data_IF_472724864184
#
_entry.id   IF_472724864184
#
_cell.length_a   1.000
_cell.length_b   1.000
_cell.length_c   1.000
_cell.angle_alpha   90.00
_cell.angle_beta   90.00
_cell.angle_gamma   90.00
#
_symmetry.space_group_name_H-M   'P 1'
#
loop_
_entity.id
_entity.type
_entity.pdbx_description
1 polymer ?
#
# COMPACT_ATOMS: atom_id res chain seq x y z
N UNK A 1 -20.77 1.04 -7.92
CA UNK A 1 -19.83 1.96 -9.06
C UNK A 1 -19.62 3.61 -8.40
N UNK A 2 -18.24 3.91 -7.45
CA UNK A 2 -18.46 5.13 -7.38
C UNK A 2 -17.91 6.05 -8.58
N UNK A 3 -18.63 7.11 -8.62
CA UNK A 3 -18.58 8.11 -9.65
C UNK A 3 -17.20 8.82 -9.91
N UNK A 4 -16.29 8.67 -8.32
CA UNK A 4 -15.21 9.08 -8.38
C UNK A 4 -14.21 8.58 -8.38
N UNK A 5 -14.63 7.14 -8.57
CA UNK A 5 -13.39 6.28 -9.29
C UNK A 5 -12.31 6.68 -10.36
N UNK A 6 -11.59 6.98 -10.40
CA UNK A 6 -10.91 7.64 -11.46
C UNK A 6 -10.00 6.16 -11.70
N UNK A 7 -10.12 5.45 -12.54
CA UNK A 7 -9.31 4.32 -13.56
C UNK A 7 -7.97 4.18 -12.58
N UNK A 8 -7.93 2.80 -11.87
CA UNK A 8 -6.94 2.56 -11.83
C UNK A 8 -5.95 2.11 -13.13
N UNK A 9 -4.81 2.14 -12.23
CA UNK A 9 -3.73 2.46 -13.56
C UNK A 9 -2.95 1.14 -13.10
N UNK A 10 -2.54 0.16 -14.28
CA UNK A 10 -1.57 -0.89 -14.19
C UNK A 10 0.11 0.10 -14.43
N UNK A 11 1.07 -0.88 -13.69
CA UNK A 11 2.32 0.03 -13.92
C UNK A 11 2.67 0.41 -15.32
N UNK A 12 2.01 -0.52 -16.47
CA UNK A 12 2.92 0.01 -17.60
C UNK A 12 2.13 1.10 -18.24
N UNK A 13 0.99 1.31 -17.94
CA UNK A 13 -0.26 3.01 -18.09
C UNK A 13 0.07 4.01 -17.26
N UNK A 14 1.07 3.38 -16.08
CA UNK A 14 1.65 4.86 -14.80
C UNK A 14 2.98 5.39 -15.47
N UNK A 15 3.38 4.49 -16.48
CA UNK A 15 4.79 4.83 -17.03
C UNK A 15 4.62 5.36 -18.15
N UNK A 16 4.17 4.71 -19.05
CA UNK A 16 3.45 5.46 -20.26
C UNK A 16 3.33 6.71 -20.28
N UNK A 17 1.97 7.09 -18.96
CA UNK A 17 1.54 8.18 -18.69
C UNK A 17 2.49 9.21 -18.58
N UNK A 18 3.80 8.99 -17.50
CA UNK A 18 4.86 9.64 -17.13
C UNK A 18 5.54 10.09 -18.19
N UNK A 19 6.07 8.81 -18.89
CA UNK A 19 6.65 9.43 -19.96
C UNK A 19 6.05 10.51 -20.96
N UNK A 20 4.86 10.37 -21.67
CA UNK A 20 3.95 11.29 -22.11
C UNK A 20 4.06 12.86 -21.34
N UNK A 21 3.84 13.04 -20.58
CA UNK A 21 4.34 13.94 -19.86
C UNK A 21 5.43 14.71 -20.18
N UNK A 22 6.50 14.08 -20.63
CA UNK A 22 7.80 14.34 -21.06
C UNK A 22 8.96 14.21 -20.06
N UNK A 23 9.08 13.17 -19.26
CA UNK A 23 10.06 12.79 -18.07
C UNK A 23 10.66 11.41 -18.74
N UNK A 24 11.95 11.95 -18.31
CA UNK A 24 13.05 11.02 -19.19
C UNK A 24 13.13 9.78 -17.94
N UNK A 25 14.07 8.76 -18.52
CA UNK A 25 14.36 7.72 -16.99
C UNK A 25 13.19 7.09 -15.88
N UNK A 26 12.22 7.02 -16.77
CA UNK A 26 10.55 6.28 -15.41
C UNK A 26 10.84 5.39 -15.21
N UNK A 27 10.98 4.79 -13.81
CA UNK A 27 10.98 3.70 -13.17
C UNK A 27 9.33 3.45 -11.87
N UNK A 28 8.89 2.50 -12.42
CA UNK A 28 7.92 2.12 -11.71
C UNK A 28 8.24 0.83 -10.62
N UNK A 29 8.13 1.15 -9.38
CA UNK A 29 8.12 0.41 -8.43
C UNK A 29 6.75 0.10 -7.75
N UNK A 30 6.73 -1.45 -7.20
CA UNK A 30 5.79 -1.78 -6.10
C UNK A 30 5.71 -1.46 -4.57
N UNK A 31 4.71 -1.19 -4.19
CA UNK A 31 4.77 -1.18 -2.59
C UNK A 31 4.36 -2.06 -1.56
N UNK A 32 5.21 -2.77 -0.91
CA UNK A 32 4.58 -3.78 0.16
C UNK A 32 5.22 -3.23 1.21
N UNK A 33 4.41 -4.62 2.09
CA UNK A 33 5.11 -4.49 3.14
C UNK A 33 6.74 -5.30 3.54
N UNK A 34 7.04 -3.94 4.08
CA UNK A 34 8.64 -4.63 5.15
C UNK A 34 8.04 -5.58 6.21
N UNK A 35 9.46 -6.18 6.29
CA UNK A 35 9.07 -7.31 7.77
C UNK A 35 8.43 -6.57 8.95
N UNK A 36 9.01 -5.33 9.83
CA UNK A 36 8.09 -4.63 10.72
C UNK A 36 6.40 -4.70 10.38
N UNK A 37 5.83 -4.88 9.20
CA UNK A 37 4.60 -4.96 8.82
C UNK A 37 3.46 -6.26 8.50
N UNK A 38 4.58 -7.24 8.26
CA UNK A 38 4.51 -8.63 7.52
C UNK A 38 4.47 -8.79 9.45
N UNK A 39 4.59 -8.82 10.19
CA UNK A 39 4.83 -9.29 11.53
C UNK A 39 3.94 -9.23 12.56
N UNK A 40 3.49 -7.32 12.50
CA UNK A 40 1.93 -7.07 12.71
C UNK A 40 1.04 -7.72 11.79
N UNK A 41 0.64 -8.19 10.78
CA UNK A 41 -0.19 -8.60 9.96
C UNK A 41 -0.47 -10.11 10.45
N UNK A 42 0.97 -11.06 10.76
CA UNK A 42 0.78 -11.93 11.69
C UNK A 42 0.41 -11.87 12.58
N UNK A 43 0.96 -11.21 13.64
CA UNK A 43 -0.14 -10.97 15.04
C UNK A 43 -1.59 -11.09 15.15
N UNK A 44 -2.16 -10.22 13.59
CA UNK A 44 -2.89 -9.65 13.52
C UNK A 44 -4.53 -10.59 12.73
N UNK A 45 -3.78 -12.17 12.67
CA UNK A 45 -4.51 -13.28 11.85
C UNK A 45 -4.40 -12.99 10.23
N UNK A 46 -3.02 -12.14 9.67
CA UNK A 46 -2.91 -12.17 8.48
C UNK A 46 -3.05 -10.79 7.90
N UNK A 47 -3.74 -10.20 8.36
CA UNK A 47 -3.77 -8.19 8.09
C UNK A 47 -3.89 -7.16 9.02
N UNK A 48 -3.01 -6.60 9.54
CA UNK A 48 -3.48 -5.58 10.22
C UNK A 48 -4.85 -4.45 10.13
N UNK A 49 -4.78 -4.43 8.60
CA UNK A 49 -6.14 -3.83 7.75
C UNK A 49 -7.03 -4.17 8.06
N UNK A 50 -7.14 -5.69 8.24
CA UNK A 50 -8.57 -6.65 8.32
C UNK A 50 -9.05 -6.57 9.70
N UNK A 51 -8.25 -6.69 10.54
CA UNK A 51 -8.27 -6.38 11.88
C UNK A 51 -8.83 -5.31 12.44
N UNK A 52 -8.32 -4.16 12.09
CA UNK A 52 -9.14 -2.69 11.84
C UNK A 52 -10.63 -2.56 11.38
N UNK A 53 -10.56 -3.10 10.13
CA UNK A 53 -12.06 -3.12 9.23
C UNK A 53 -12.85 -3.98 10.04
N UNK A 54 -12.58 -5.21 10.82
CA UNK A 54 -13.28 -5.75 11.41
C UNK A 54 -14.31 -5.22 12.69
N UNK A 55 -13.07 -4.87 13.58
CA UNK A 55 -13.66 -3.42 14.64
C UNK A 55 -14.65 -2.78 14.03
N UNK A 56 -14.05 -1.84 13.02
CA UNK A 56 -15.10 -0.82 12.48
C UNK A 56 -16.45 -1.01 11.80
N UNK A 57 -16.17 -2.46 11.29
CA UNK A 57 -17.70 -2.63 10.83
C UNK A 57 -19.03 -3.42 11.93
N UNK A 58 -17.83 -3.57 13.02
CA UNK A 58 -18.99 -4.39 14.21
C UNK A 58 -19.07 -3.04 15.13
N UNK A 59 -19.06 -1.84 14.62
CA UNK A 59 -19.10 -0.52 15.88
C UNK A 59 -18.10 -0.89 17.25
N UNK A 60 -17.32 -1.65 17.33
CA UNK A 60 -16.33 -1.42 18.29
C UNK A 60 -15.14 -0.75 18.26
N UNK A 61 -14.63 -0.51 19.43
CA UNK A 61 -13.48 0.37 19.66
C UNK A 61 -12.35 -0.57 19.35
N UNK A 62 -11.17 0.12 19.13
CA UNK A 62 -10.11 -0.48 18.78
C UNK A 62 -9.32 -0.98 19.97
N UNK A 63 -8.47 -2.09 20.65
CA UNK A 63 -7.94 -2.70 21.88
C UNK A 63 -6.97 -1.63 21.40
N UNK A 64 -6.56 -1.61 23.02
CA UNK A 64 -4.91 -0.35 22.97
C UNK A 64 -3.79 -0.92 22.47
N UNK A 65 -3.92 -2.30 22.22
CA UNK A 65 -2.66 -2.71 21.53
C UNK A 65 -2.32 -2.32 20.19
N UNK A 66 -4.12 -2.98 19.83
CA UNK A 66 -4.02 -2.59 17.85
C UNK A 66 -3.79 -1.25 18.04
N UNK A 67 -4.61 -0.37 18.60
CA UNK A 67 -3.73 1.18 18.85
C UNK A 67 -2.74 1.49 18.59
N UNK A 68 -1.89 1.23 19.05
CA UNK A 68 -0.51 1.62 19.79
C UNK A 68 0.01 0.73 18.53
N UNK A 69 0.05 -0.53 17.92
CA UNK A 69 0.40 -0.91 16.55
C UNK A 69 0.11 -0.07 15.48
N UNK A 70 -0.99 0.30 14.97
CA UNK A 70 -1.65 0.95 14.34
C UNK A 70 -0.63 2.33 13.96
N UNK A 71 -0.46 2.99 15.33
CA UNK A 71 0.64 4.00 15.52
C UNK A 71 1.16 4.19 15.27
N UNK A 72 2.54 2.98 15.60
CA UNK A 72 3.73 2.20 15.69
C UNK A 72 4.08 2.48 14.07
N UNK A 73 3.25 2.37 12.75
CA UNK A 73 3.41 1.97 11.50
C UNK A 73 4.08 3.08 11.09
N UNK A 74 5.49 3.15 10.56
CA UNK A 74 6.03 4.08 9.57
C UNK A 74 6.29 4.09 8.28
N UNK A 75 7.32 4.93 7.02
CA UNK A 75 7.42 4.38 5.92
C UNK A 75 8.52 3.80 6.21
N UNK A 76 9.27 3.73 7.25
CA UNK A 76 10.44 2.39 7.57
C UNK A 76 10.01 1.35 7.16
N UNK A 77 8.81 0.73 7.72
CA UNK A 77 7.90 -0.56 7.25
C UNK A 77 7.35 -1.17 5.93
N UNK A 78 7.99 -0.58 4.96
CA UNK A 78 7.68 -0.34 3.65
C UNK A 78 8.85 -0.58 3.25
N UNK A 79 8.31 -1.49 1.98
CA UNK A 79 9.85 -1.93 0.37
C UNK A 79 9.09 -1.32 -0.30
N UNK A 80 10.14 -1.02 -1.76
CA UNK A 80 9.67 -0.84 -3.22
C UNK A 80 10.38 -1.87 -3.53
N UNK A 81 9.75 -2.74 -4.58
CA UNK A 81 10.23 -3.67 -5.23
C UNK A 81 10.15 -3.59 -7.04
N UNK A 82 10.55 -3.71 -7.43
CA UNK A 82 10.06 -4.05 -9.62
C UNK A 82 9.57 -5.31 -9.94
N UNK A 83 9.97 -6.69 -8.82
CA UNK A 83 9.82 -7.89 -9.08
C UNK A 83 8.53 -8.21 -9.09
N UNK A 84 7.72 -8.20 -8.06
CA UNK A 84 6.37 -8.42 -7.78
C UNK A 84 5.42 -6.83 -7.60
N UNK A 85 5.50 -6.01 -8.84
CA UNK A 85 4.44 -5.31 -9.13
C UNK A 85 2.84 -5.44 -9.03
N UNK A 86 2.45 -5.98 -9.44
CA UNK A 86 1.12 -6.86 -9.66
C UNK A 86 0.19 -7.50 -8.25
N UNK A 87 1.53 -7.40 -7.19
CA UNK A 87 0.98 -8.10 -5.69
C UNK A 87 1.16 -6.72 -4.78
N UNK A 88 1.56 -5.19 -5.35
CA UNK A 88 1.76 -4.63 -4.44
C UNK A 88 0.58 -3.76 -4.25
N UNK A 89 0.71 -3.04 -3.36
CA UNK A 89 -0.54 -2.28 -2.23
C UNK A 89 -1.02 -0.91 -3.35
N UNK A 90 0.18 -0.36 -3.87
CA UNK A 90 0.69 0.86 -4.39
C UNK A 90 1.83 1.16 -5.44
N UNK A 91 1.74 1.70 -6.68
CA UNK A 91 2.47 2.37 -7.36
C UNK A 91 3.57 3.60 -6.83
N UNK A 92 4.50 3.33 -6.94
CA UNK A 92 5.22 4.62 -7.34
C UNK A 92 6.24 4.61 -8.13
N UNK A 93 6.13 5.68 -9.27
CA UNK A 93 6.97 6.26 -9.73
C UNK A 93 7.64 7.36 -9.43
N UNK A 94 9.09 7.34 -10.43
CA UNK A 94 10.05 7.63 -10.04
C UNK A 94 10.44 8.61 -11.86
N UNK A 95 11.04 9.82 -12.10
CA UNK A 95 11.55 9.77 -13.29
C UNK A 95 11.90 11.48 -13.16
N UNK A 96 13.05 11.82 -14.44
CA UNK A 96 13.65 13.20 -14.32
C UNK A 96 13.16 14.14 -15.51
#
# INVERSE_FOLDING_TARGET
LNPFHTRELSAAELAELVADAGFADVAVLGLHHGPGLRALDATYGGSLVAAQTELALAGAEWPPDLLRDVASVTTADFTLDATNIDASLDLVATAR
#
